data_IF_728161998550
#
_entry.id   IF_728161998550
#
_cell.length_a   1.000
_cell.length_b   1.000
_cell.length_c   1.000
_cell.angle_alpha   90.00
_cell.angle_beta   90.00
_cell.angle_gamma   90.00
#
_symmetry.space_group_name_H-M   'P 1'
#
loop_
_entity.id
_entity.type
_entity.pdbx_description
1 polymer ?
#
# COMPACT_ATOMS: atom_id res chain seq x y z
N UNK A 1 -10.77 16.32 11.07
CA UNK A 1 -10.11 16.74 12.30
C UNK A 1 -8.97 15.94 11.94
N UNK A 2 -8.28 16.96 11.72
CA UNK A 2 -6.46 15.61 11.61
C UNK A 2 -6.07 15.41 12.70
N UNK A 3 -5.88 14.48 12.61
CA UNK A 3 -5.39 13.29 13.53
C UNK A 3 -3.81 13.63 14.00
N UNK A 4 -3.03 14.37 13.16
CA UNK A 4 -1.61 14.79 13.22
C UNK A 4 -1.49 16.22 13.87
N UNK A 5 -1.43 16.15 14.81
CA UNK A 5 -0.83 16.72 15.77
C UNK A 5 0.90 17.23 15.24
N UNK A 6 1.03 18.76 14.92
CA UNK A 6 2.33 19.01 14.52
C UNK A 6 3.54 18.24 14.96
N UNK A 7 4.03 17.93 14.00
CA UNK A 7 5.46 16.83 14.03
C UNK A 7 6.21 17.77 15.11
N UNK A 8 6.51 18.63 15.68
CA UNK A 8 7.27 18.96 16.30
C UNK A 8 7.03 18.75 17.88
N UNK A 9 6.37 17.25 18.47
CA UNK A 9 6.01 16.82 19.44
C UNK A 9 6.52 15.31 19.35
N UNK A 10 6.70 14.72 18.25
CA UNK A 10 6.77 13.73 17.61
C UNK A 10 8.27 13.63 18.24
N UNK A 11 8.51 12.21 19.05
CA UNK A 11 10.14 11.71 19.46
C UNK A 11 10.59 10.51 18.88
N UNK A 12 11.81 9.76 19.00
CA UNK A 12 12.19 8.38 18.27
C UNK A 12 12.53 8.66 16.77
N UNK A 13 12.11 7.31 16.16
CA UNK A 13 12.24 7.23 14.50
C UNK A 13 11.19 8.68 14.27
N UNK A 14 10.37 8.96 14.57
CA UNK A 14 9.22 10.12 13.95
C UNK A 14 10.68 11.67 13.98
N UNK A 15 11.29 11.48 14.88
CA UNK A 15 12.14 12.70 14.14
C UNK A 15 13.00 12.60 13.13
N UNK A 16 13.44 11.24 12.45
CA UNK A 16 14.29 11.35 11.51
C UNK A 16 13.85 12.08 10.49
N UNK A 17 14.99 12.05 9.38
CA UNK A 17 14.92 12.54 8.04
C UNK A 17 14.66 11.48 6.84
N UNK A 18 14.28 10.26 7.31
CA UNK A 18 13.89 9.00 6.32
C UNK A 18 12.70 9.26 7.11
N UNK A 19 11.56 9.42 6.45
CA UNK A 19 10.24 9.67 6.84
C UNK A 19 9.26 9.13 6.13
N UNK A 20 7.92 8.36 6.20
CA UNK A 20 7.11 8.02 5.28
C UNK A 20 5.66 8.67 5.74
N UNK A 21 4.60 9.02 4.55
CA UNK A 21 4.76 9.35 3.47
C UNK A 21 5.35 10.39 3.01
N UNK A 22 5.81 10.85 1.83
CA UNK A 22 6.26 12.01 1.67
C UNK A 22 5.95 12.53 0.20
N UNK A 23 6.32 13.49 -0.06
CA UNK A 23 5.83 14.67 -1.11
C UNK A 23 6.91 14.02 -2.23
N UNK A 24 6.85 12.89 -3.07
CA UNK A 24 7.66 12.24 -4.39
C UNK A 24 7.84 13.84 -5.78
N UNK A 25 8.92 14.49 -6.02
CA UNK A 25 9.00 14.94 -6.93
C UNK A 25 9.66 14.76 -8.07
N UNK A 26 8.99 14.58 -9.48
CA UNK A 26 10.04 13.80 -10.52
C UNK A 26 11.58 14.72 -11.05
N UNK A 27 11.48 16.14 -10.04
CA UNK A 27 12.38 17.13 -10.65
C UNK A 27 13.75 16.71 -9.71
N UNK A 28 13.41 15.90 -8.25
CA UNK A 28 14.30 15.33 -7.06
C UNK A 28 14.73 13.94 -7.15
N UNK A 29 14.32 13.62 -7.88
CA UNK A 29 14.34 12.03 -8.43
C UNK A 29 15.45 11.43 -9.21
N UNK A 30 16.20 10.72 -9.19
CA UNK A 30 17.31 9.96 -10.17
C UNK A 30 17.36 8.74 -10.82
N UNK A 31 17.61 8.55 -11.97
CA UNK A 31 17.69 7.15 -12.54
C UNK A 31 17.81 6.17 -11.22
N UNK A 32 17.30 5.05 -11.47
CA UNK A 32 17.86 3.89 -10.34
C UNK A 32 19.35 3.39 -10.88
N UNK A 33 20.22 4.14 -10.15
CA UNK A 33 21.56 3.12 -10.64
C UNK A 33 21.89 1.68 -10.57
N UNK A 34 20.73 1.08 -9.24
CA UNK A 34 20.78 -0.42 -9.02
C UNK A 34 19.50 -1.09 -9.64
N UNK A 35 19.86 -1.98 -9.95
CA UNK A 35 18.42 -2.91 -10.04
C UNK A 35 17.27 -2.47 -9.28
N UNK A 36 16.26 -1.83 -10.06
CA UNK A 36 15.01 -1.50 -9.14
C UNK A 36 13.98 -2.30 -9.78
N UNK A 37 13.68 -3.61 -9.31
CA UNK A 37 13.07 -4.78 -10.26
C UNK A 37 12.38 -5.45 -9.11
N UNK A 38 11.16 -4.77 -9.47
CA UNK A 38 9.85 -5.27 -8.59
C UNK A 38 8.68 -6.33 -9.03
N UNK A 39 8.77 -7.56 -9.25
CA UNK A 39 8.04 -8.55 -9.58
C UNK A 39 6.84 -8.84 -8.89
N UNK A 40 5.67 -8.83 -8.71
CA UNK A 40 4.30 -9.55 -8.37
C UNK A 40 4.26 -10.85 -8.47
N UNK A 41 4.05 -11.85 -7.50
CA UNK A 41 3.75 -13.34 -7.78
C UNK A 41 1.98 -12.56 -8.57
N UNK A 42 1.60 -13.48 -9.30
CA UNK A 42 0.35 -13.78 -9.92
C UNK A 42 -0.64 -14.77 -9.07
N UNK A 43 0.02 -14.84 -8.08
CA UNK A 43 -1.11 -15.90 -6.98
C UNK A 43 -1.96 -15.26 -6.70
N UNK A 44 -3.50 -16.14 -6.99
CA UNK A 44 -4.36 -15.39 -6.29
C UNK A 44 -4.99 -15.74 -5.45
N UNK A 45 -5.06 -15.00 -3.99
CA UNK A 45 -5.56 -14.93 -2.93
C UNK A 45 -7.26 -14.84 -2.81
N UNK A 46 -7.66 -16.29 -2.32
CA UNK A 46 -9.39 -16.33 -2.55
C UNK A 46 -9.88 -15.93 -1.68
N UNK A 47 -9.23 -15.68 -0.52
CA UNK A 47 -9.93 -15.16 1.45
C UNK A 47 -8.84 -14.37 1.56
N UNK A 48 -9.37 -13.35 2.37
CA UNK A 48 -8.70 -12.41 3.37
C UNK A 48 -10.01 -12.13 4.32
N UNK A 49 -9.53 -11.01 5.63
CA UNK A 49 -10.22 -10.53 6.46
C UNK A 49 -10.01 -9.15 6.60
N UNK A 50 -11.07 -8.30 6.68
CA UNK A 50 -11.23 -6.72 6.09
C UNK A 50 -11.71 -6.36 7.74
N UNK A 51 -11.04 -5.31 8.21
CA UNK A 51 -11.12 -4.59 9.32
C UNK A 51 -11.21 -3.09 8.87
N UNK A 52 -12.13 -1.89 9.54
CA UNK A 52 -11.93 -0.56 9.44
C UNK A 52 -10.93 -0.32 10.97
N UNK A 53 -9.40 0.53 10.57
CA UNK A 53 -9.32 1.33 11.62
C UNK A 53 -8.98 2.39 11.49
N UNK A 54 -8.23 3.23 12.92
CA UNK A 54 -8.57 4.60 12.37
C UNK A 54 -7.39 5.53 11.18
N UNK A 55 -6.76 4.32 10.26
CA UNK A 55 -5.94 5.04 9.58
C UNK A 55 -7.01 4.60 7.90
N UNK A 56 -7.48 3.39 8.09
CA UNK A 56 -8.17 3.27 6.77
C UNK A 56 -8.58 1.83 7.00
N UNK A 57 -9.09 1.25 5.70
CA UNK A 57 -9.77 -0.33 5.49
C UNK A 57 -8.31 -0.80 5.41
N UNK A 58 -8.18 -1.95 6.17
CA UNK A 58 -6.71 -2.65 6.56
C UNK A 58 -7.57 -4.12 6.02
N UNK A 59 -6.93 -4.98 5.17
CA UNK A 59 -7.23 -6.07 4.19
C UNK A 59 -5.95 -6.89 5.28
N UNK A 60 -6.06 -8.20 5.62
CA UNK A 60 -5.03 -9.26 6.37
C UNK A 60 -5.17 -10.69 5.91
N UNK A 61 -4.32 -11.41 5.92
CA UNK A 61 -4.43 -13.27 5.61
C UNK A 61 -3.35 -13.26 6.46
N UNK A 62 -3.68 -14.53 7.03
CA UNK A 62 -2.70 -16.04 7.10
C UNK A 62 -2.40 -17.36 5.84
N UNK A 63 -1.41 -17.23 5.52
CA UNK A 63 0.14 -16.68 5.79
C UNK A 63 0.66 -15.39 4.89
N UNK A 64 -0.52 -14.75 4.31
CA UNK A 64 -0.64 -13.60 3.82
C UNK A 64 -1.38 -13.52 2.50
N UNK A 65 -1.20 -11.99 2.02
CA UNK A 65 -2.10 -11.77 0.96
C UNK A 65 -1.42 -11.82 -0.38
N UNK A 66 0.25 -12.24 -0.66
CA UNK A 66 0.50 -12.96 -1.88
C UNK A 66 2.11 -12.59 -1.54
N UNK A 67 2.76 -12.05 -2.81
CA UNK A 67 4.28 -12.39 -2.53
C UNK A 67 4.83 -11.37 -3.90
N UNK A 68 6.05 -10.59 -3.82
CA UNK A 68 6.82 -9.90 -4.65
C UNK A 68 8.10 -10.36 -4.50
N UNK A 69 8.64 -10.19 -4.95
CA UNK A 69 10.57 -10.19 -5.58
C UNK A 69 10.87 -8.45 -5.97
N UNK A 70 11.88 -7.95 -4.67
CA UNK A 70 12.07 -6.85 -5.24
C UNK A 70 14.06 -6.86 -4.92
N UNK A 71 14.47 -6.71 -5.80
CA UNK A 71 15.74 -6.84 -6.23
C UNK A 71 16.17 -8.43 -6.48
N UNK A 72 15.43 -9.10 -6.23
CA UNK A 72 15.57 -10.45 -6.17
C UNK A 72 15.28 -11.31 -5.11
N UNK A 73 15.44 -10.58 -4.07
CA UNK A 73 15.07 -10.75 -2.70
C UNK A 73 13.76 -11.30 -2.54
N UNK A 74 13.25 -12.24 -1.84
CA UNK A 74 11.41 -12.02 -1.86
C UNK A 74 10.71 -11.73 -0.61
N UNK A 75 9.63 -11.47 -0.55
CA UNK A 75 9.20 -10.54 0.45
C UNK A 75 7.37 -11.42 0.13
N UNK A 76 6.47 -11.12 1.28
CA UNK A 76 5.48 -12.06 1.71
C UNK A 76 4.68 -10.33 2.32
N UNK A 77 3.93 -10.06 1.59
CA UNK A 77 2.60 -9.56 2.36
C UNK A 77 1.89 -10.22 3.31
N UNK A 78 1.80 -8.72 4.28
CA UNK A 78 1.19 -9.28 5.73
C UNK A 78 0.18 -8.25 5.73
N UNK A 79 0.30 -7.29 5.30
CA UNK A 79 -1.53 -6.45 5.14
C UNK A 79 -1.16 -5.45 4.30
N UNK A 80 -2.52 -5.05 3.63
CA UNK A 80 -3.03 -3.99 2.79
C UNK A 80 -3.54 -2.81 3.34
N UNK A 81 -3.28 -1.86 3.24
CA UNK A 81 -3.67 -0.50 3.63
C UNK A 81 -4.77 0.50 2.80
N UNK A 82 -5.44 0.74 2.83
CA UNK A 82 -6.06 1.38 1.85
C UNK A 82 -7.28 2.56 2.73
N UNK A 83 -6.38 4.12 2.38
CA UNK A 83 -6.61 5.50 2.85
C UNK A 83 -6.90 6.13 2.19
N UNK A 84 -7.74 7.31 2.44
CA UNK A 84 -8.58 7.84 1.74
C UNK A 84 -8.88 9.78 2.36
N UNK A 85 -8.05 10.63 2.27
CA UNK A 85 -7.37 10.78 1.14
C UNK A 85 -5.96 10.34 1.23
N UNK A 86 -5.03 10.45 0.02
CA UNK A 86 -3.49 9.77 0.20
C UNK A 86 -2.55 10.21 0.92
N UNK A 87 -1.87 9.43 1.86
CA UNK A 87 -0.93 10.02 3.41
C UNK A 87 0.19 11.02 1.76
N UNK A 88 0.62 9.87 0.88
CA UNK A 88 1.88 10.61 -0.12
C UNK A 88 1.17 11.30 -1.22
N UNK A 89 2.05 12.13 -1.39
CA UNK A 89 1.73 13.02 -2.34
C UNK A 89 2.62 13.10 -3.86
N UNK A 90 2.09 13.73 -5.19
CA UNK A 90 3.18 13.90 -5.94
C UNK A 90 2.89 14.90 -7.04
N UNK A 91 4.15 15.91 -6.61
CA UNK A 91 4.07 16.91 -7.20
C UNK A 91 3.62 18.15 -6.67
N UNK A 92 3.46 17.86 -4.99
CA UNK A 92 2.26 18.33 -4.16
C UNK A 92 1.15 18.12 -4.08
N UNK A 93 0.44 17.12 -5.22
CA UNK A 93 -0.72 16.78 -5.41
C UNK A 93 -1.31 15.58 -4.42
N UNK A 94 -1.89 15.86 -4.00
CA UNK A 94 -3.09 14.33 -3.34
C UNK A 94 -3.72 13.68 -4.09
N UNK A 95 -3.87 12.58 -4.08
CA UNK A 95 -4.55 11.67 -4.71
C UNK A 95 -6.04 11.44 -3.65
N UNK A 96 -7.02 10.85 -4.43
CA UNK A 96 -8.30 10.50 -3.85
C UNK A 96 -8.28 9.68 -2.86
N UNK A 97 -7.18 8.52 -3.25
CA UNK A 97 -6.78 7.71 -2.29
C UNK A 97 -5.53 7.01 -2.36
N UNK A 98 -5.27 5.88 -1.74
CA UNK A 98 -4.01 5.56 -1.42
C UNK A 98 -3.95 3.72 -1.07
N UNK A 99 -3.41 3.27 -1.48
CA UNK A 99 -3.21 1.80 -1.66
C UNK A 99 -1.82 1.96 -1.00
N UNK A 100 -1.41 0.43 0.21
CA UNK A 100 0.15 0.59 0.70
C UNK A 100 -0.20 -0.78 1.34
N UNK A 101 0.87 -1.73 0.32
CA UNK A 101 0.83 -3.38 0.14
C UNK A 101 2.42 -3.11 1.64
N UNK A 102 1.89 -3.77 2.60
CA UNK A 102 3.31 -3.95 3.81
C UNK A 102 4.10 -5.38 3.60
N UNK A 103 4.62 -5.52 2.79
CA UNK A 103 5.82 -6.66 2.56
C UNK A 103 6.49 -7.69 4.05
N UNK A 104 6.80 -8.39 3.96
CA UNK A 104 8.34 -8.45 5.49
C UNK A 104 9.05 -9.86 4.28
N UNK A 105 10.46 -9.64 4.78
CA UNK A 105 11.07 -10.61 4.37
C UNK A 105 11.63 -11.72 5.61
N UNK A 106 11.90 -13.18 5.40
CA UNK A 106 12.75 -13.62 6.46
C UNK A 106 13.55 -13.15 7.61
N UNK A 107 14.19 -12.06 6.78
CA UNK A 107 15.32 -11.63 8.05
C UNK A 107 14.21 -10.18 8.57
N UNK A 108 13.40 -10.21 8.52
CA UNK A 108 12.74 -8.82 9.12
C UNK A 108 12.71 -7.77 8.60
N UNK A 109 13.18 -7.59 7.39
CA UNK A 109 13.41 -6.13 6.34
C UNK A 109 11.64 -5.80 5.94
N UNK A 110 11.70 -4.87 5.77
CA UNK A 110 9.90 -4.18 5.35
C UNK A 110 9.91 -3.82 4.11
N UNK A 111 9.21 -4.21 3.09
CA UNK A 111 9.10 -3.17 2.37
C UNK A 111 7.59 -2.51 1.93
N UNK A 112 7.23 -1.48 1.59
CA UNK A 112 6.11 -0.79 1.45
C UNK A 112 6.37 -0.54 -0.08
N UNK A 113 4.94 -0.95 -0.83
CA UNK A 113 4.49 -1.13 -2.05
C UNK A 113 3.12 -0.16 -1.66
N UNK A 114 3.43 1.46 -2.24
CA UNK A 114 2.45 1.90 -2.53
C UNK A 114 1.56 2.46 -4.09
N UNK A 115 0.44 2.35 -3.97
CA UNK A 115 0.36 3.13 -5.47
C UNK A 115 -0.74 4.25 -5.13
N UNK A 116 -1.29 5.24 -5.75
CA UNK A 116 -2.11 6.04 -5.69
C UNK A 116 -3.06 6.04 -6.72
N UNK A 117 -4.19 6.13 -5.89
CA UNK A 117 -5.63 6.70 -7.26
C UNK A 117 -6.88 7.62 -6.94
N UNK A 118 -7.35 7.70 -8.10
CA UNK A 118 -8.14 8.90 -7.96
C UNK A 118 -9.78 7.99 -8.70
N UNK A 119 -10.36 8.90 -7.99
CA UNK A 119 -12.05 8.09 -8.20
C UNK A 119 -12.05 8.22 -9.80
N UNK A 120 -12.50 7.71 -10.65
CA UNK A 120 -12.99 8.00 -11.72
C UNK A 120 -14.52 6.72 -11.51
N UNK A 121 -15.77 7.48 -12.03
CA UNK A 121 -16.92 6.82 -12.64
C UNK A 121 -17.04 6.29 -13.28
N UNK A 122 -16.01 6.33 -14.80
CA UNK A 122 -16.20 6.17 -15.96
C UNK A 122 -15.68 4.51 -16.27
N UNK A 123 -14.65 4.53 -15.09
CA UNK A 123 -13.70 3.10 -14.90
C UNK A 123 -14.10 1.95 -14.06
N UNK A 124 -14.42 0.73 -15.01
CA UNK A 124 -14.55 -0.63 -14.01
C UNK A 124 -13.60 -0.99 -13.63
N UNK A 125 -12.59 -1.22 -14.17
CA UNK A 125 -11.36 -1.99 -14.23
C UNK A 125 -10.71 -2.27 -12.63
N UNK A 126 -9.99 -0.69 -12.20
CA UNK A 126 -10.36 -0.84 -10.74
C UNK A 126 -11.12 -1.24 -9.36
N UNK A 127 -12.37 -0.90 -9.64
CA UNK A 127 -13.36 -1.20 -9.47
C UNK A 127 -13.62 -2.69 -8.62
N UNK A 128 -13.05 -3.99 -9.31
CA UNK A 128 -13.17 -5.19 -9.14
C UNK A 128 -11.99 -5.88 -7.87
N UNK A 129 -10.93 -5.05 -7.70
CA UNK A 129 -9.84 -4.93 -7.02
C UNK A 129 -10.50 -4.80 -5.24
N UNK A 130 -11.24 -3.20 -5.33
CA UNK A 130 -11.92 -2.63 -4.10
C UNK A 130 -13.07 -3.22 -3.94
N UNK A 131 -14.07 -3.88 -4.95
CA UNK A 131 -15.08 -4.46 -4.49
C UNK A 131 -15.26 -5.47 -4.08
N UNK A 132 -13.96 -6.68 -4.41
CA UNK A 132 -14.13 -7.86 -3.33
C UNK A 132 -13.89 -7.48 -2.16
N UNK A 133 -13.00 -6.10 -1.36
CA UNK A 133 -13.51 -6.35 0.02
C UNK A 133 -14.11 -5.05 0.92
N UNK A 134 -14.17 -3.65 0.12
CA UNK A 134 -14.47 -2.30 0.46
C UNK A 134 -15.84 -2.62 1.36
N UNK A 135 -17.07 -3.29 0.70
CA UNK A 135 -18.52 -3.27 1.11
C UNK A 135 -18.52 -3.87 1.92
N UNK A 136 -17.18 -4.86 2.62
CA UNK A 136 -17.46 -5.45 3.59
C UNK A 136 -16.40 -5.02 4.77
N UNK A 137 -16.39 -3.87 4.72
CA UNK A 137 -15.72 -3.60 5.79
C UNK A 137 -16.59 -2.69 6.34
N UNK A 138 -16.65 -3.47 7.53
CA UNK A 138 -17.93 -2.70 9.06
C UNK A 138 -16.69 -1.91 10.16
N UNK A 139 -17.72 -0.38 10.55
CA UNK A 139 -16.58 -0.05 11.28
C UNK A 139 -17.41 -0.77 13.05
N UNK A 140 -16.44 -1.02 13.89
CA UNK A 140 -16.78 -1.63 14.97
C UNK A 140 -16.61 -3.29 14.52
N UNK A 141 -16.59 -3.48 14.22
CA UNK A 141 -15.80 -5.15 13.98
C UNK A 141 -14.57 -5.69 13.61
N UNK A 142 -14.30 -6.17 14.59
CA UNK A 142 -12.55 -6.72 14.28
C UNK A 142 -12.26 -6.86 13.23
N UNK A 143 -12.86 -8.08 12.35
CA UNK A 143 -12.24 -8.54 11.36
C UNK A 143 -13.52 -8.77 10.77
N UNK A 144 -13.79 -8.97 9.33
CA UNK A 144 -15.15 -9.78 8.51
C UNK A 144 -13.81 -10.64 7.68
N UNK A 145 -14.78 -12.22 7.55
CA UNK A 145 -14.16 -12.73 6.54
C UNK A 145 -14.26 -12.21 5.51
N UNK A 146 -13.51 -12.62 3.92
CA UNK A 146 -14.04 -11.76 2.40
C UNK A 146 -13.69 -12.91 1.81
N UNK A 147 -14.44 -13.33 0.72
CA UNK A 147 -14.35 -14.05 -0.20
C UNK A 147 -13.65 -13.38 -1.40
N UNK A 148 -12.58 -13.05 -1.66
CA UNK A 148 -11.86 -12.09 -2.77
C UNK A 148 -11.98 -12.58 -4.18
N UNK A 149 -12.25 -13.82 -4.43
CA UNK A 149 -12.15 -14.30 -5.98
C UNK A 149 -11.40 -15.00 -6.30
N UNK A 150 -11.33 -15.89 -7.68
CA UNK A 150 -10.13 -16.63 -8.25
C UNK A 150 -9.03 -15.84 -8.56
N UNK A 151 -9.58 -14.29 -9.11
CA UNK A 151 -9.01 -13.73 -9.68
C UNK A 151 -8.14 -12.74 -9.11
N UNK A 152 -8.32 -12.29 -7.88
CA UNK A 152 -7.76 -11.31 -6.57
C UNK A 152 -6.24 -11.54 -6.61
N UNK A 153 -5.61 -10.35 -6.58
CA UNK A 153 -3.85 -10.39 -6.28
C UNK A 153 -3.62 -9.23 -6.35
N UNK A 154 -2.27 -9.05 -5.75
CA UNK A 154 -1.69 -7.82 -5.40
C UNK A 154 -1.42 -6.87 -6.71
N UNK A 155 -0.66 -8.02 -7.83
CA UNK A 155 -0.78 -7.49 -8.86
C UNK A 155 -1.78 -6.38 -9.81
N UNK A 156 -3.10 -6.76 -9.14
CA UNK A 156 -3.62 -5.80 -9.83
C UNK A 156 -3.76 -4.16 -9.02
N UNK A 157 -2.62 -3.94 -7.97
CA UNK A 157 -2.79 -2.70 -7.36
C UNK A 157 -1.81 -1.47 -7.96
N UNK A 158 -0.94 -2.38 -9.11
CA UNK A 158 -0.32 -1.75 -9.80
C UNK A 158 -0.14 -1.59 -11.27
N UNK A 159 -0.26 -0.19 -11.98
CA UNK A 159 -0.58 0.01 -13.19
C UNK A 159 0.80 -0.97 -13.69
N UNK A 160 -0.03 -1.90 -15.36
CA UNK A 160 0.66 -2.86 -16.25
C UNK A 160 2.56 -2.22 -16.52
N UNK A 161 2.30 -1.28 -16.74
CA UNK A 161 3.76 0.04 -17.25
C UNK A 161 3.30 0.96 -16.69
N UNK A 162 4.39 0.96 -15.68
CA UNK A 162 4.51 2.33 -14.93
C UNK A 162 5.66 2.54 -14.26
N UNK A 163 6.14 3.58 -14.19
CA UNK A 163 7.41 4.02 -13.49
C UNK A 163 6.90 4.16 -11.85
N UNK A 164 7.91 3.78 -11.46
CA UNK A 164 8.11 3.94 -9.49
C UNK A 164 9.03 4.50 -9.02
N UNK A 165 8.68 5.35 -7.62
CA UNK A 165 9.99 5.79 -6.98
C UNK A 165 10.22 4.74 -6.19
N UNK A 166 11.64 4.88 -5.92
CA UNK A 166 12.00 4.15 -4.57
C UNK A 166 12.64 5.31 -3.49
N UNK A 167 12.37 4.96 -2.07
CA UNK A 167 12.71 6.02 -1.02
C UNK A 167 12.98 5.01 -0.36
N UNK A 168 14.00 5.36 1.20
CA UNK A 168 14.23 5.10 2.03
C UNK A 168 13.11 5.22 3.15
N UNK A 169 12.63 4.92 3.86
CA UNK A 169 11.37 5.62 4.51
C UNK A 169 11.43 4.74 5.76
N UNK A 170 10.51 5.33 7.04
CA UNK A 170 10.47 4.36 8.33
C UNK A 170 9.01 4.20 8.19
N UNK A 171 8.35 2.73 8.63
CA UNK A 171 7.10 2.83 9.74
C UNK A 171 6.71 3.37 10.82
N UNK A 172 5.76 4.46 10.83
CA UNK A 172 5.70 5.35 12.22
C UNK A 172 4.49 4.07 12.73
#
# INVERSE_FOLDING_TARGET
MSIYSSSTTWGGQCASTQQSPINVSQSSAKPCDLLCDLVFDDASIPQANVMVSDEGIVLQNTPGLGSCKFNGEGYTCTNLLVTHPSHHTIENIQADGEVVAIFTNPSGKILCVSSLFRVNPAETDSSSFFNAFIPYANPGVQYTPVNLGDNWGLFKMVPPAGQYFVYEGSLI
#
